data_IF_879944844381
#
_entry.id   IF_879944844381
#
_cell.length_a   1.000
_cell.length_b   1.000
_cell.length_c   1.000
_cell.angle_alpha   90.00
_cell.angle_beta   90.00
_cell.angle_gamma   90.00
#
_symmetry.space_group_name_H-M   'P 1'
#
loop_
_entity.id
_entity.type
_entity.pdbx_description
1 polymer ?
#
# COMPACT_ATOMS: atom_id res chain seq x y z
N UNK A 1 10.26 34.29 -13.97
CA UNK A 1 10.13 33.51 -12.55
C UNK A 1 10.49 32.31 -12.62
N UNK A 2 11.21 32.03 -11.26
CA UNK A 2 12.31 30.86 -11.46
C UNK A 2 12.01 29.81 -10.51
N UNK A 3 10.99 28.48 -10.78
CA UNK A 3 10.66 27.47 -10.24
C UNK A 3 11.89 26.46 -9.52
N UNK A 4 12.30 27.08 -8.55
CA UNK A 4 13.34 26.03 -7.77
C UNK A 4 12.17 25.06 -7.25
N UNK A 5 12.10 24.39 -8.23
CA UNK A 5 10.95 22.95 -7.41
C UNK A 5 12.29 21.96 -7.41
N UNK A 6 12.36 21.29 -5.79
CA UNK A 6 13.50 20.74 -5.82
C UNK A 6 13.13 18.99 -6.24
N UNK A 7 13.36 18.11 -7.39
CA UNK A 7 13.22 16.85 -7.90
C UNK A 7 13.67 15.97 -6.75
N UNK A 8 13.72 16.18 -5.23
CA UNK A 8 13.82 15.40 -4.30
C UNK A 8 12.91 14.49 -3.94
N UNK A 9 12.92 13.05 -4.31
CA UNK A 9 11.83 11.99 -3.94
C UNK A 9 11.62 12.24 -2.73
N UNK A 10 10.11 12.70 -1.86
CA UNK A 10 9.47 12.63 -0.32
C UNK A 10 9.84 11.50 0.27
N UNK A 11 10.13 10.65 -0.19
CA UNK A 11 9.73 8.74 0.62
C UNK A 11 11.46 8.31 -0.71
N UNK A 12 12.26 7.57 -0.07
CA UNK A 12 12.96 6.31 -0.38
C UNK A 12 13.22 5.08 0.66
N UNK A 13 13.36 4.12 -0.09
CA UNK A 13 13.59 2.92 0.94
C UNK A 13 13.68 1.72 -0.32
N UNK A 14 13.27 0.29 -0.05
CA UNK A 14 13.84 -0.65 -0.52
C UNK A 14 12.27 -1.67 -0.12
N UNK A 15 11.81 -2.50 -0.76
CA UNK A 15 10.47 -2.94 -0.53
C UNK A 15 11.28 -5.22 -0.41
N UNK A 16 11.31 -5.58 0.56
CA UNK A 16 11.93 -6.81 0.00
C UNK A 16 11.01 -7.78 0.88
N UNK A 17 10.84 -9.37 0.54
CA UNK A 17 10.13 -10.50 0.66
C UNK A 17 8.86 -10.05 1.24
N UNK A 18 8.50 -9.45 -0.07
CA UNK A 18 6.71 -9.48 -0.44
C UNK A 18 5.82 -10.89 -0.38
N UNK A 19 4.88 -10.81 -0.02
CA UNK A 19 4.43 -12.10 0.17
C UNK A 19 2.70 -11.50 -0.20
N UNK A 20 1.77 -12.16 -0.73
CA UNK A 20 0.19 -12.74 -1.04
C UNK A 20 -0.27 -13.61 -0.68
N UNK A 21 -0.95 -13.52 0.63
CA UNK A 21 -2.43 -14.65 1.03
C UNK A 21 -3.48 -14.16 0.26
N UNK A 22 -4.20 -14.60 -0.83
CA UNK A 22 -5.41 -14.41 -1.08
C UNK A 22 -6.47 -15.41 -1.14
N UNK A 23 -7.65 -14.92 -0.72
CA UNK A 23 -8.61 -15.39 0.15
C UNK A 23 -9.73 -14.86 -0.62
N UNK A 24 -10.57 -16.16 -1.66
CA UNK A 24 -11.61 -15.82 -1.55
C UNK A 24 -13.03 -16.09 -0.50
N UNK A 25 -13.74 -14.54 -0.70
CA UNK A 25 -14.58 -14.13 0.79
C UNK A 25 -16.15 -14.01 0.01
N UNK A 26 -17.03 -14.39 1.01
CA UNK A 26 -18.48 -13.91 0.37
C UNK A 26 -18.07 -12.07 0.70
N UNK A 27 -18.40 -11.09 -0.84
CA UNK A 27 -18.50 -10.02 -0.84
C UNK A 27 -19.34 -9.08 0.14
N UNK A 28 -20.48 -10.05 1.08
CA UNK A 28 -21.10 -9.09 1.68
C UNK A 28 -20.65 -8.74 3.04
N UNK A 29 -19.74 -9.50 3.13
CA UNK A 29 -18.78 -9.52 4.52
C UNK A 29 -17.86 -8.42 4.43
N UNK A 30 -17.31 -7.62 3.08
CA UNK A 30 -16.75 -6.59 3.11
C UNK A 30 -17.30 -5.31 2.90
N UNK A 31 -18.45 -5.76 2.61
CA UNK A 31 -19.83 -4.08 2.00
C UNK A 31 -19.61 -3.31 3.21
N UNK A 32 -19.43 -3.51 4.79
CA UNK A 32 -19.66 -2.68 5.59
C UNK A 32 -18.24 -2.24 5.96
N UNK A 33 -17.20 -2.17 5.41
CA UNK A 33 -15.85 -1.61 5.22
C UNK A 33 -15.51 -0.92 3.93
N UNK A 34 -16.26 -0.48 3.29
CA UNK A 34 -16.31 -0.10 1.63
C UNK A 34 -16.76 1.78 1.94
N UNK A 35 -15.52 2.69 1.58
CA UNK A 35 -15.91 3.58 1.83
C UNK A 35 -17.16 4.04 0.93
N UNK A 36 -18.02 5.15 1.46
CA UNK A 36 -19.00 5.44 0.13
C UNK A 36 -18.63 5.67 -0.45
N UNK A 37 -19.21 5.23 -2.15
CA UNK A 37 -19.39 5.51 -3.69
C UNK A 37 -18.41 4.54 -3.82
N UNK A 38 -17.90 3.29 -3.28
CA UNK A 38 -16.89 2.16 -3.82
C UNK A 38 -17.62 1.48 -3.85
N UNK A 39 -18.11 0.12 -4.78
CA UNK A 39 -18.29 -0.77 -4.59
C UNK A 39 -17.25 -1.88 -4.84
N UNK A 40 -17.70 -3.20 -4.63
CA UNK A 40 -16.76 -4.61 -4.57
C UNK A 40 -16.63 -4.76 -5.52
N UNK A 41 -15.17 -4.90 -6.37
CA UNK A 41 -14.48 -5.56 -7.29
C UNK A 41 -14.34 -7.34 -7.30
N UNK A 42 -14.67 -7.64 -8.43
CA UNK A 42 -14.84 -9.08 -8.85
C UNK A 42 -13.84 -9.48 -9.70
N UNK A 43 -13.02 -10.18 -9.53
CA UNK A 43 -12.06 -10.89 -10.46
C UNK A 43 -12.89 -12.95 -10.63
N UNK A 44 -12.91 -12.54 -11.75
CA UNK A 44 -13.44 -14.45 -12.71
C UNK A 44 -14.23 -14.45 -11.32
N UNK A 45 -15.48 -13.75 -11.22
CA UNK A 45 -16.91 -13.85 -10.49
C UNK A 45 -16.34 -13.95 -8.98
N UNK A 46 -15.61 -14.09 -8.61
CA UNK A 46 -14.75 -14.57 -7.39
C UNK A 46 -13.80 -12.87 -6.32
N UNK A 47 -14.68 -13.09 -5.23
CA UNK A 47 -14.06 -11.54 -4.32
C UNK A 47 -12.79 -12.06 -3.55
N UNK A 48 -12.03 -11.09 -3.57
CA UNK A 48 -10.96 -12.28 -2.83
C UNK A 48 -10.22 -10.76 -1.78
N UNK A 49 -9.71 -11.45 -0.75
CA UNK A 49 -9.11 -10.79 0.38
C UNK A 49 -7.60 -10.99 0.35
N UNK A 50 -6.78 -10.29 -0.08
CA UNK A 50 -5.26 -10.25 0.16
C UNK A 50 -5.37 -10.04 1.75
N UNK A 51 -4.13 -10.53 1.97
CA UNK A 51 -3.29 -10.46 3.50
C UNK A 51 -1.51 -10.26 2.82
N UNK A 52 -1.01 -9.14 2.32
CA UNK A 52 -0.31 -8.73 2.02
C UNK A 52 0.81 -8.50 3.25
N UNK A 53 2.30 -9.35 3.15
CA UNK A 53 3.48 -9.10 3.94
C UNK A 53 4.49 -8.62 2.79
N UNK A 54 5.05 -7.61 3.42
CA UNK A 54 6.42 -6.83 2.97
C UNK A 54 7.50 -6.54 4.15
N UNK A 55 8.98 -6.37 3.76
CA UNK A 55 9.74 -5.96 4.67
C UNK A 55 10.33 -4.56 4.08
N UNK A 56 9.91 -3.46 4.81
CA UNK A 56 10.15 -2.37 4.25
C UNK A 56 12.11 -1.68 4.89
N UNK A 57 12.91 -1.81 3.76
CA UNK A 57 14.01 -1.84 4.66
C UNK A 57 14.98 -0.36 4.07
N UNK A 58 16.01 0.26 4.86
CA UNK A 58 16.53 1.85 4.02
C UNK A 58 15.46 2.72 4.01
N UNK A 59 14.57 2.77 4.79
CA UNK A 59 13.03 3.77 4.59
C UNK A 59 13.72 5.68 5.09
N UNK A 60 13.65 6.71 3.79
CA UNK A 60 14.04 7.44 3.96
C UNK A 60 12.98 8.46 3.99
N UNK A 61 12.62 9.53 5.35
CA UNK A 61 11.94 10.71 4.54
C UNK A 61 12.27 11.60 4.58
N UNK A 62 12.03 12.96 3.38
CA UNK A 62 12.46 14.06 3.54
C UNK A 62 12.09 15.08 4.57
N UNK A 63 12.69 15.85 5.37
CA UNK A 63 12.55 16.73 6.53
C UNK A 63 12.63 15.52 8.07
N UNK A 64 12.46 14.22 8.17
CA UNK A 64 12.52 13.30 8.98
C UNK A 64 14.02 12.70 9.12
N UNK A 65 14.45 12.91 10.74
CA UNK A 65 15.80 12.01 11.08
C UNK A 65 15.41 10.70 10.51
N UNK A 66 16.54 10.14 10.35
CA UNK A 66 16.49 8.76 9.81
C UNK A 66 15.60 7.89 10.94
N UNK A 67 14.89 7.31 10.10
CA UNK A 67 13.92 6.53 10.81
C UNK A 67 14.39 4.83 9.99
N UNK A 68 15.12 4.32 11.09
CA UNK A 68 15.50 2.77 10.72
C UNK A 68 14.66 1.78 11.10
N UNK A 69 13.93 1.03 10.30
CA UNK A 69 13.33 0.04 10.30
C UNK A 69 14.02 -1.73 10.72
N UNK A 70 14.40 -1.61 11.94
CA UNK A 70 15.74 -2.85 11.67
C UNK A 70 14.59 -4.18 11.80
#
# INVERSE_FOLDING_TARGET
>A
MNNNYSNKPMVTGEWRKILFANYTVPPDLLAKFLPRGVGIDLLDHSCYLTVGGLQFLHMRMLGYKKFTIR
#
